data_IF_981740259694
#
_entry.id   IF_981740259694
#
_cell.length_a   1.000
_cell.length_b   1.000
_cell.length_c   1.000
_cell.angle_alpha   90.00
_cell.angle_beta   90.00
_cell.angle_gamma   90.00
#
_symmetry.space_group_name_H-M   'P 1'
#
loop_
_entity.id
_entity.type
_entity.pdbx_description
1 polymer ?
#
# COMPACT_ATOMS: atom_id res chain seq x y z
N UNK A 1 12.88 16.07 -5.66
CA UNK A 1 12.71 14.97 -5.56
C UNK A 1 11.60 15.03 -5.34
N UNK A 2 10.06 14.63 -5.19
CA UNK A 2 8.71 14.33 -4.61
C UNK A 2 9.01 13.16 -4.06
N UNK A 3 8.28 13.03 -2.74
CA UNK A 3 8.03 12.49 -1.29
C UNK A 3 7.16 11.74 -2.01
N UNK A 4 7.23 10.71 -2.81
CA UNK A 4 6.18 9.85 -2.98
C UNK A 4 5.59 8.63 -1.67
N UNK A 5 4.94 9.15 -1.15
CA UNK A 5 4.27 8.90 0.25
C UNK A 5 3.22 7.95 -0.05
N UNK A 6 2.71 7.65 -1.84
CA UNK A 6 2.20 6.54 -1.89
C UNK A 6 2.99 5.06 -1.97
N UNK A 7 4.08 5.37 -2.18
CA UNK A 7 5.46 4.28 -2.12
C UNK A 7 4.79 2.85 -0.77
N UNK A 8 4.82 1.72 -0.65
CA UNK A 8 4.38 0.91 0.22
C UNK A 8 5.77 0.05 0.79
N UNK A 9 6.09 -0.96 1.61
CA UNK A 9 6.91 -1.97 1.24
C UNK A 9 6.88 -2.86 0.26
N UNK A 10 5.61 -3.30 -0.39
CA UNK A 10 5.30 -3.82 -1.65
C UNK A 10 5.54 -3.06 -2.65
N UNK A 11 5.74 -1.95 -3.14
CA UNK A 11 6.28 -1.37 -4.16
C UNK A 11 7.37 -1.77 -4.35
N UNK A 12 8.35 -1.46 -2.80
CA UNK A 12 9.94 -1.35 -2.97
C UNK A 12 10.25 -2.76 -3.53
N UNK A 13 9.46 -4.17 -2.83
CA UNK A 13 9.44 -5.00 -3.19
C UNK A 13 9.73 -5.48 -4.09
N UNK A 14 8.53 -5.20 -5.54
CA UNK A 14 8.32 -5.07 -6.62
C UNK A 14 9.42 -4.59 -7.49
N UNK A 15 10.31 -3.53 -7.42
CA UNK A 15 11.49 -2.57 -8.08
C UNK A 15 12.46 -3.58 -7.85
N UNK A 16 12.69 -3.93 -6.63
CA UNK A 16 13.93 -5.26 -6.21
C UNK A 16 13.61 -5.80 -6.65
N UNK A 17 12.88 -6.92 -6.85
CA UNK A 17 12.78 -8.17 -7.54
C UNK A 17 13.28 -8.04 -9.04
N UNK A 18 12.35 -7.28 -9.85
CA UNK A 18 12.57 -7.04 -11.16
C UNK A 18 14.31 -6.48 -11.32
N UNK A 19 14.76 -5.72 -10.32
CA UNK A 19 16.50 -5.49 -10.20
C UNK A 19 16.98 -6.53 -10.23
N UNK A 20 16.43 -7.40 -9.37
CA UNK A 20 17.50 -8.67 -9.07
C UNK A 20 17.08 -10.17 -9.78
N UNK A 21 16.13 -10.41 -10.82
CA UNK A 21 16.05 -10.59 -11.39
C UNK A 21 16.28 -10.30 -13.38
N UNK A 22 17.38 -9.38 -12.83
CA UNK A 22 17.94 -8.61 -14.31
C UNK A 22 16.67 -7.80 -15.12
N UNK A 23 15.29 -8.21 -14.99
CA UNK A 23 13.86 -7.11 -15.97
C UNK A 23 13.91 -5.85 -15.66
N UNK A 24 15.82 -5.10 -16.28
CA UNK A 24 15.60 -3.50 -15.84
C UNK A 24 15.11 -3.19 -16.62
N UNK A 25 14.53 -3.63 -18.52
CA UNK A 25 14.52 -3.03 -19.61
C UNK A 25 13.11 -2.87 -19.61
N UNK A 26 12.04 -3.33 -18.49
CA UNK A 26 10.53 -3.04 -18.15
C UNK A 26 10.82 -1.93 -17.20
N UNK A 27 10.58 -0.89 -17.35
CA UNK A 27 10.06 0.41 -16.44
C UNK A 27 8.86 0.24 -16.15
N UNK A 28 8.12 -0.41 -15.34
CA UNK A 28 6.83 -0.95 -14.78
C UNK A 28 5.98 0.76 -14.64
N UNK A 29 5.63 0.74 -15.32
CA UNK A 29 4.47 2.10 -14.76
C UNK A 29 4.51 2.68 -13.41
N UNK A 30 4.14 3.80 -12.73
CA UNK A 30 4.46 4.29 -12.04
C UNK A 30 2.68 4.00 -11.87
N UNK A 31 1.78 4.24 -12.20
CA UNK A 31 0.39 4.52 -12.48
C UNK A 31 -0.07 2.63 -12.04
N UNK A 32 0.71 1.68 -12.20
CA UNK A 32 0.43 0.32 -12.60
C UNK A 32 0.73 0.16 -11.37
N UNK A 33 1.99 0.36 -10.45
CA UNK A 33 2.47 -0.13 -8.90
C UNK A 33 1.69 0.99 -8.10
N UNK A 34 1.01 1.97 -8.58
CA UNK A 34 -0.09 2.65 -7.49
C UNK A 34 -1.18 1.95 -7.44
N UNK A 35 -1.63 1.07 -8.61
CA UNK A 35 -3.10 0.24 -8.45
C UNK A 35 -2.26 -0.86 -7.70
N UNK A 36 -1.79 -1.76 -8.14
CA UNK A 36 -1.36 -2.69 -7.39
C UNK A 36 -0.77 -2.35 -5.70
N UNK A 37 -0.28 -1.88 -5.15
CA UNK A 37 0.17 -0.86 -3.90
C UNK A 37 -1.55 -0.99 -2.96
N UNK A 38 -2.51 -0.09 -3.79
CA UNK A 38 -3.96 0.29 -3.30
C UNK A 38 -4.72 -1.31 -3.66
N UNK A 39 -4.58 -2.30 -4.49
CA UNK A 39 -5.07 -3.39 -3.94
C UNK A 39 -4.94 -4.16 -2.87
N UNK A 40 -3.43 -4.04 -3.43
CA UNK A 40 -2.42 -5.40 -1.88
C UNK A 40 -3.23 -4.61 -1.19
N UNK A 41 -3.31 -3.71 -0.17
CA UNK A 41 -3.82 -2.87 1.16
C UNK A 41 -5.15 -3.35 1.51
N UNK A 42 -6.23 -3.25 0.17
CA UNK A 42 -7.43 -2.80 0.57
C UNK A 42 -8.27 -3.90 0.44
N UNK A 43 -8.11 -4.46 -0.49
CA UNK A 43 -9.05 -5.55 -1.61
C UNK A 43 -8.00 -7.03 -1.84
N UNK A 44 -6.77 -6.97 -1.93
CA UNK A 44 -6.17 -8.10 -2.26
C UNK A 44 -6.43 -7.75 -3.69
N UNK A 45 -5.12 -8.74 -4.02
CA UNK A 45 -4.22 -9.11 -5.26
C UNK A 45 -5.19 -9.78 -6.19
N UNK A 46 -5.81 -9.92 -7.63
CA UNK A 46 -6.78 -10.99 -8.50
C UNK A 46 -5.43 -11.84 -8.85
N UNK A 47 -6.38 -12.48 -9.30
CA UNK A 47 -4.95 -14.00 -10.03
C UNK A 47 -4.41 -12.80 -11.34
N UNK A 48 -4.54 -11.94 -12.23
CA UNK A 48 -3.99 -11.27 -13.08
C UNK A 48 -3.39 -10.65 -12.55
N UNK A 49 -3.49 -9.66 -11.74
CA UNK A 49 -2.21 -8.74 -11.06
C UNK A 49 -1.29 -9.70 -10.95
N UNK A 50 -1.52 -11.01 -10.03
CA UNK A 50 -0.05 -11.85 -9.77
C UNK A 50 0.60 -11.97 -10.86
N UNK A 51 0.08 -12.69 -12.01
CA UNK A 51 0.66 -12.93 -13.23
C UNK A 51 1.50 -12.00 -13.56
N UNK A 52 0.64 -10.76 -13.83
CA UNK A 52 1.94 -9.44 -14.22
C UNK A 52 2.29 -8.95 -13.50
N UNK A 53 2.42 -9.07 -12.35
CA UNK A 53 3.45 -8.62 -11.64
C UNK A 53 4.49 -9.96 -11.55
N UNK A 54 4.69 -10.96 -11.16
CA UNK A 54 5.29 -12.25 -11.63
C UNK A 54 6.36 -12.11 -12.76
N UNK A 55 5.16 -11.73 -14.27
CA UNK A 55 6.13 -11.30 -15.05
C UNK A 55 6.86 -10.09 -15.71
N UNK A 56 6.21 -9.33 -14.86
CA UNK A 56 6.85 -8.13 -14.59
C UNK A 56 8.73 -8.21 -13.66
N UNK A 57 9.16 -9.01 -12.50
CA UNK A 57 9.55 -9.04 -11.58
C UNK A 57 10.37 -10.30 -11.98
N UNK A 58 10.03 -11.18 -12.99
CA UNK A 58 10.56 -12.49 -12.67
C UNK A 58 10.36 -13.14 -11.46
N UNK A 59 9.55 -13.02 -10.38
CA UNK A 59 9.26 -14.18 -9.39
C UNK A 59 8.43 -15.07 -9.60
N UNK A 60 8.30 -15.59 -8.26
CA UNK A 60 7.45 -17.09 -8.61
C UNK A 60 6.10 -16.16 -8.33
N UNK A 61 5.02 -16.61 -9.03
CA UNK A 61 3.52 -16.30 -7.94
C UNK A 61 3.51 -16.25 -6.64
N UNK A 62 4.19 -17.30 -6.07
CA UNK A 62 3.77 -17.72 -4.39
C UNK A 62 4.79 -16.76 -3.79
N UNK A 63 5.92 -15.93 -4.39
CA UNK A 63 6.49 -14.83 -3.76
C UNK A 63 5.77 -13.70 -3.74
N UNK A 64 5.21 -13.62 -4.57
CA UNK A 64 4.01 -12.94 -4.89
C UNK A 64 3.44 -12.44 -4.46
N UNK A 65 2.65 -13.56 -3.90
CA UNK A 65 1.63 -13.88 -2.67
C UNK A 65 1.89 -13.32 -1.30
N UNK A 66 3.25 -13.88 -1.46
CA UNK A 66 3.69 -13.56 0.35
C UNK A 66 3.90 -12.30 0.50
N UNK A 67 4.58 -11.36 -0.53
CA UNK A 67 4.70 -9.50 -0.21
C UNK A 67 3.59 -9.05 0.10
N UNK A 68 2.72 -9.18 -1.02
CA UNK A 68 1.73 -8.24 -0.74
C UNK A 68 0.82 -8.86 0.96
N UNK A 69 0.63 -10.60 0.99
CA UNK A 69 0.40 -10.47 2.21
C UNK A 69 1.25 -9.61 3.09
N UNK A 70 2.60 -9.73 3.66
CA UNK A 70 3.32 -9.11 4.38
C UNK A 70 2.78 -7.64 4.68
N UNK A 71 2.98 -6.96 3.50
CA UNK A 71 2.83 -5.21 3.55
C UNK A 71 0.91 -5.46 3.97
N UNK A 72 -0.37 -6.22 3.12
CA UNK A 72 -1.03 -6.18 3.99
C UNK A 72 -1.45 -6.35 5.48
N UNK A 73 -0.55 -7.13 6.21
CA UNK A 73 -0.72 -7.23 7.37
C UNK A 73 -0.01 -6.18 8.43
N UNK A 74 1.04 -5.66 7.68
CA UNK A 74 2.08 -4.41 8.09
C UNK A 74 0.62 -3.52 8.35
N UNK A 75 0.26 -3.48 6.93
CA UNK A 75 -1.40 -1.96 6.84
C UNK A 75 -1.93 -2.23 7.61
N UNK A 76 -2.69 -3.47 7.94
CA UNK A 76 -3.56 -3.68 8.88
C UNK A 76 -3.12 -3.53 9.90
N UNK A 77 -2.12 -3.97 10.60
CA UNK A 77 -1.46 -3.23 11.71
C UNK A 77 -1.63 -1.97 11.96
N UNK A 78 -1.15 -1.00 11.42
CA UNK A 78 -1.43 0.19 11.43
C UNK A 78 -2.82 1.04 11.61
N UNK A 79 -3.26 0.65 10.91
CA UNK A 79 -5.08 0.90 10.63
C UNK A 79 -5.61 0.79 12.21
N UNK A 80 -5.24 -0.23 12.75
CA UNK A 80 -5.70 -0.93 13.84
C UNK A 80 -5.47 -0.19 15.14
N UNK A 81 -4.33 0.56 14.71
CA UNK A 81 -4.07 1.88 15.58
C UNK A 81 -5.05 3.20 16.00
N UNK A 82 -5.31 3.41 14.44
CA UNK A 82 -6.21 4.27 14.46
C UNK A 82 -7.71 4.19 14.55
N UNK A 83 -8.35 2.98 14.07
CA UNK A 83 -9.48 2.23 14.66
C UNK A 83 -9.62 2.26 16.67
N UNK A 84 -8.40 3.03 17.06
CA UNK A 84 -8.81 2.54 18.48
C UNK A 84 -10.01 3.26 19.31
N UNK A 85 -10.67 3.32 20.23
CA UNK A 85 -11.78 3.88 20.71
C UNK A 85 -11.40 5.11 21.15
N UNK A 86 -9.92 5.16 21.57
CA UNK A 86 -9.77 6.40 22.23
C UNK A 86 -9.58 7.33 21.15
N UNK A 87 -9.09 7.40 20.09
CA UNK A 87 -8.84 7.79 19.09
C UNK A 87 -10.28 8.78 17.96
N UNK A 88 -11.59 7.66 18.33
CA UNK A 88 -12.86 8.36 18.07
C UNK A 88 -13.32 8.90 19.36
N UNK A 89 -13.19 8.99 20.36
CA UNK A 89 -13.51 10.22 21.23
C UNK A 89 -13.34 11.27 21.24
N UNK A 90 -11.45 11.22 20.85
CA UNK A 90 -10.89 12.70 20.82
C UNK A 90 -11.07 13.14 19.21
N UNK A 91 -11.47 12.51 18.00
CA UNK A 91 -12.11 12.73 16.95
C UNK A 91 -13.47 13.83 17.84
N UNK A 92 -14.19 12.87 18.01
CA UNK A 92 -15.88 13.46 18.62
C UNK A 92 -15.81 14.78 19.39
N UNK A 93 -14.17 14.45 20.07
CA UNK A 93 -14.35 15.92 21.10
C UNK A 93 -13.63 17.26 20.21
N UNK A 94 -12.68 17.06 19.46
CA UNK A 94 -12.62 17.78 18.07
C UNK A 94 -13.32 18.56 17.50
N UNK A 95 -14.47 17.99 17.05
CA UNK A 95 -15.82 18.24 16.05
C UNK A 95 -16.64 18.89 17.27
N UNK A 96 -16.42 18.66 18.44
CA UNK A 96 -16.85 19.31 19.38
C UNK A 96 -17.00 20.78 19.21
N UNK A 97 -15.62 21.08 19.61
CA UNK A 97 -14.69 22.28 19.81
C UNK A 97 -15.11 23.02 18.37
N UNK A 98 -14.82 22.10 17.72
CA UNK A 98 -14.96 22.87 16.31
C UNK A 98 -16.33 23.81 16.05
N UNK A 99 -17.13 22.98 16.23
CA UNK A 99 -18.81 23.53 16.35
C UNK A 99 -19.16 24.68 16.94
N UNK A 100 -18.50 24.51 18.15
CA UNK A 100 -18.32 25.41 19.44
C UNK A 100 -17.53 26.97 18.93
N UNK A 101 -16.53 27.11 17.83
CA UNK A 101 -16.01 28.16 17.60
C UNK A 101 -16.87 29.02 17.10
N UNK A 102 -17.00 30.41 17.16
CA UNK A 102 -17.44 31.69 16.35
C UNK A 102 -16.43 31.64 15.21
N UNK A 103 -17.05 31.57 14.30
CA UNK A 103 -16.47 31.76 12.79
C UNK A 103 -15.95 33.07 12.72
N UNK A 104 -14.86 33.60 12.44
CA UNK A 104 -15.05 35.45 12.09
C UNK A 104 -15.79 35.94 11.15
#
# INVERSE_FOLDING_TARGET
>A
MSDHTWRTGFTRWIEQQARDNGVVDRDIPEALLWCWSTTARTTGLDPEDIVDIARCTGASLNDVVAAYQRDHHEWTADQAVFDQPDLADLDAHLDAVARGWPSP
#
